data_IF_460968899381
#
_entry.id   IF_460968899381
#
_cell.length_a   1.000
_cell.length_b   1.000
_cell.length_c   1.000
_cell.angle_alpha   90.00
_cell.angle_beta   90.00
_cell.angle_gamma   90.00
#
_symmetry.space_group_name_H-M   'P 1'
#
loop_
_entity.id
_entity.type
_entity.pdbx_description
1 polymer ?
#
# COMPACT_ATOMS: atom_id res chain seq x y z
N UNK A 1 -12.34 1.93 -0.45
CA UNK A 1 -11.84 1.84 -1.64
C UNK A 1 -12.46 0.54 -2.42
N UNK A 2 -12.56 0.50 -3.66
CA UNK A 2 -12.99 -0.71 -4.66
C UNK A 2 -11.93 -0.96 -5.65
N UNK A 3 -11.72 -2.82 -5.42
CA UNK A 3 -10.38 -3.47 -5.74
C UNK A 3 -11.05 -4.29 -6.30
N UNK A 4 -10.55 -4.26 -8.01
CA UNK A 4 -10.53 -5.47 -8.51
C UNK A 4 -9.48 -6.41 -8.78
N UNK A 5 -9.38 -7.94 -8.30
CA UNK A 5 -8.45 -8.69 -8.46
C UNK A 5 -8.64 -9.69 -9.94
N UNK A 6 -7.37 -10.03 -10.61
CA UNK A 6 -7.83 -10.22 -11.75
C UNK A 6 -6.68 -11.98 -11.14
N UNK A 7 -7.44 -13.00 -11.87
CA UNK A 7 -7.12 -14.01 -11.60
C UNK A 7 -6.30 -14.72 -12.43
N UNK A 8 -5.30 -15.56 -12.25
CA UNK A 8 -4.49 -16.56 -13.46
C UNK A 8 -5.59 -17.29 -14.31
N UNK A 9 -6.73 -17.38 -14.03
CA UNK A 9 -7.35 -17.94 -14.90
C UNK A 9 -8.58 -16.97 -15.58
N UNK A 10 -7.62 -16.31 -15.79
CA UNK A 10 -8.55 -14.86 -16.50
C UNK A 10 -9.68 -14.13 -15.59
N UNK A 11 -10.30 -14.69 -14.93
CA UNK A 11 -11.58 -13.81 -14.18
C UNK A 11 -11.35 -12.94 -13.16
N UNK A 12 -12.12 -12.01 -12.94
CA UNK A 12 -12.24 -11.19 -12.12
C UNK A 12 -13.00 -10.74 -11.22
N UNK A 13 -12.63 -10.40 -10.24
CA UNK A 13 -13.44 -10.39 -8.69
C UNK A 13 -13.23 -8.63 -7.74
N UNK A 14 -14.45 -7.98 -7.91
CA UNK A 14 -14.33 -7.12 -7.24
C UNK A 14 -14.81 -6.41 -5.93
N UNK A 15 -14.20 -5.91 -5.23
CA UNK A 15 -14.63 -6.17 -3.65
C UNK A 15 -14.16 -4.58 -3.38
N UNK A 16 -15.37 -4.49 -2.19
CA UNK A 16 -15.43 -3.33 -1.37
C UNK A 16 -14.37 -3.18 -0.05
N UNK A 17 -13.40 -2.59 -0.04
CA UNK A 17 -12.39 -2.87 1.26
C UNK A 17 -12.05 -1.48 1.88
N UNK A 18 -11.62 -1.07 2.95
CA UNK A 18 -10.93 -0.13 3.60
C UNK A 18 -9.64 0.07 2.75
N UNK A 19 -8.66 -1.27 3.02
CA UNK A 19 -7.48 -1.58 2.77
C UNK A 19 -6.99 -2.59 1.94
N UNK A 20 -5.62 -3.29 1.26
CA UNK A 20 -5.05 -4.39 0.24
C UNK A 20 -3.54 -4.60 1.03
N UNK A 21 -3.90 -5.58 1.82
CA UNK A 21 -2.65 -5.87 2.04
C UNK A 21 -1.92 -6.84 0.57
N UNK A 22 -0.88 -6.37 0.62
CA UNK A 22 0.07 -7.26 -0.73
C UNK A 22 1.25 -7.90 0.46
N UNK A 23 0.92 -9.26 0.09
CA UNK A 23 2.56 -10.09 0.71
C UNK A 23 3.26 -10.31 -0.27
N UNK A 24 4.42 -9.92 -0.46
CA UNK A 24 5.28 -10.40 -1.41
C UNK A 24 6.24 -11.58 -1.01
N UNK A 25 6.73 -12.19 -1.79
CA UNK A 25 7.51 -13.62 -2.04
C UNK A 25 8.75 -13.73 -1.46
N UNK A 26 9.45 -12.62 -0.67
CA UNK A 26 10.12 -12.15 0.47
C UNK A 26 9.33 -11.99 2.03
N UNK A 27 8.37 -12.12 2.17
CA UNK A 27 7.69 -12.34 3.40
C UNK A 27 7.41 -10.66 3.74
N UNK A 28 7.62 -9.60 3.04
CA UNK A 28 6.97 -8.13 3.66
C UNK A 28 6.22 -8.15 2.92
N UNK A 29 5.65 -7.23 3.97
CA UNK A 29 4.43 -6.36 3.27
C UNK A 29 3.55 -5.33 2.89
N UNK A 30 3.04 -5.15 1.84
CA UNK A 30 2.69 -3.70 1.42
C UNK A 30 1.48 -3.21 1.21
N UNK A 31 1.02 -2.21 2.47
CA UNK A 31 -0.74 -1.83 2.63
C UNK A 31 -0.67 -0.61 1.36
N UNK A 32 -1.99 -0.84 1.23
CA UNK A 32 -2.38 0.56 0.47
C UNK A 32 -3.76 0.70 1.00
N UNK A 33 -4.15 2.19 1.30
CA UNK A 33 -5.33 1.96 1.67
C UNK A 33 -6.17 3.39 0.84
N UNK A 34 -7.29 4.09 1.36
CA UNK A 34 -7.74 4.99 0.55
C UNK A 34 -6.80 6.14 0.75
N UNK A 35 -7.19 6.87 0.03
CA UNK A 35 -6.19 8.30 0.09
C UNK A 35 -6.42 9.35 1.62
N UNK A 36 -5.29 9.54 1.85
CA UNK A 36 -5.24 10.68 3.30
C UNK A 36 -6.26 12.01 2.73
N UNK A 37 -6.90 11.99 3.78
CA UNK A 37 -7.66 13.17 3.73
C UNK A 37 -7.27 14.80 3.38
N UNK A 38 -5.72 14.63 3.81
CA UNK A 38 -4.88 16.08 3.62
C UNK A 38 -4.59 15.80 2.27
N UNK A 39 -4.85 15.88 1.46
CA UNK A 39 -4.46 15.89 0.32
C UNK A 39 -4.55 17.32 -0.38
N UNK A 40 -4.23 18.57 -1.24
CA UNK A 40 -4.36 19.42 -1.46
C UNK A 40 -5.48 19.48 -2.33
N UNK A 41 -6.60 19.89 -3.02
CA UNK A 41 -7.41 20.05 -3.63
C UNK A 41 -7.14 19.83 -5.01
N UNK A 42 -5.99 20.79 -5.16
CA UNK A 42 -5.33 20.97 -6.90
C UNK A 42 -4.91 19.85 -7.17
N UNK A 43 -4.07 18.61 -6.15
CA UNK A 43 -3.90 18.12 -6.85
C UNK A 43 -4.70 16.46 -7.34
N UNK A 44 -4.57 15.42 -8.05
CA UNK A 44 -5.28 14.64 -8.44
C UNK A 44 -5.35 13.48 -7.93
N UNK A 45 -6.44 12.85 -7.35
CA UNK A 45 -6.82 11.87 -6.36
C UNK A 45 -5.73 10.66 -6.73
N UNK A 46 -5.36 10.26 -5.67
CA UNK A 46 -4.18 9.24 -5.54
C UNK A 46 -4.74 7.85 -4.29
N UNK A 47 -3.91 7.07 -4.08
CA UNK A 47 -3.62 5.96 -3.18
C UNK A 47 -2.47 6.54 -1.99
N UNK A 48 -2.65 6.02 -0.86
CA UNK A 48 -1.90 5.47 0.30
C UNK A 48 -1.17 4.68 0.39
N UNK A 49 0.05 4.12 0.12
CA UNK A 49 0.71 3.07 -0.07
C UNK A 49 1.35 3.39 1.49
N UNK A 50 1.63 2.05 2.32
CA UNK A 50 2.33 1.78 3.27
C UNK A 50 3.50 0.58 3.48
N UNK A 51 4.94 0.92 3.52
CA UNK A 51 5.52 -0.63 3.86
C UNK A 51 5.13 -0.55 4.96
N UNK A 52 5.15 -2.29 4.89
CA UNK A 52 4.46 -2.87 6.08
C UNK A 52 2.95 -2.88 6.33
N UNK A 53 2.84 -2.02 7.51
CA UNK A 53 1.31 -1.92 7.44
C UNK A 53 1.09 -0.68 7.66
N UNK A 54 -0.25 0.27 7.74
CA UNK A 54 -0.60 1.38 7.68
C UNK A 54 -0.54 1.41 9.73
N UNK A 55 0.31 2.27 9.91
CA UNK A 55 0.30 3.06 11.30
C UNK A 55 -0.88 2.95 12.20
N UNK A 56 -1.29 2.39 13.59
CA UNK A 56 -2.35 2.24 14.08
C UNK A 56 -2.38 3.12 14.94
N UNK A 57 -3.65 4.23 15.22
CA UNK A 57 -3.44 5.47 16.05
C UNK A 57 -3.61 4.92 17.76
N UNK A 58 -2.16 4.91 18.54
CA UNK A 58 -1.81 5.19 19.50
C UNK A 58 -1.42 3.48 19.66
N UNK A 59 -0.49 3.13 18.64
CA UNK A 59 0.04 1.89 18.84
C UNK A 59 1.43 2.72 19.36
N UNK A 60 2.14 1.65 20.45
CA UNK A 60 3.49 1.67 21.18
C UNK A 60 4.36 1.78 19.76
N UNK A 61 5.77 2.59 20.35
CA UNK A 61 7.04 2.65 19.48
C UNK A 61 7.58 1.41 18.73
N UNK A 62 7.62 0.23 19.89
CA UNK A 62 7.31 -0.89 19.29
C UNK A 62 6.70 -2.16 18.73
N UNK A 63 5.57 -1.45 18.71
CA UNK A 63 4.23 -1.54 17.79
C UNK A 63 4.60 -1.53 16.38
N UNK A 64 4.86 -0.33 16.03
CA UNK A 64 5.31 0.71 15.22
C UNK A 64 6.10 0.13 14.43
N UNK A 65 7.62 0.30 14.90
CA UNK A 65 8.74 -0.39 14.57
C UNK A 65 8.06 -1.85 14.03
N UNK A 66 7.74 -2.94 14.79
CA UNK A 66 7.50 -4.14 14.26
C UNK A 66 6.60 -4.03 13.14
N UNK A 67 5.32 -3.40 13.13
CA UNK A 67 4.81 -3.20 11.87
C UNK A 67 4.78 -2.45 10.70
N UNK A 68 5.80 -1.20 10.90
CA UNK A 68 6.06 -0.59 9.28
C UNK A 68 7.31 -0.71 8.68
N UNK A 69 7.27 0.08 7.81
CA UNK A 69 8.78 -0.36 6.78
C UNK A 69 9.16 0.99 6.04
N UNK A 70 9.88 1.91 6.32
CA UNK A 70 10.01 2.53 4.91
C UNK A 70 10.13 1.86 3.43
N UNK A 71 9.42 2.94 2.68
CA UNK A 71 9.73 2.67 1.31
C UNK A 71 10.81 3.08 0.22
N UNK A 72 10.95 2.32 -0.74
CA UNK A 72 11.87 2.64 -1.69
C UNK A 72 10.96 2.81 -2.86
N UNK A 73 11.49 3.95 -4.01
CA UNK A 73 10.82 4.27 -5.18
C UNK A 73 11.45 4.13 -5.99
N UNK A 74 10.78 3.84 -7.37
CA UNK A 74 11.75 3.90 -8.03
C UNK A 74 10.89 4.21 -9.22
N UNK A 75 10.51 5.34 -10.01
CA UNK A 75 10.08 5.72 -11.09
C UNK A 75 10.74 4.91 -12.43
N UNK A 76 10.38 3.77 -13.43
CA UNK A 76 10.69 3.25 -13.91
C UNK A 76 10.21 3.78 -15.50
N UNK A 77 9.04 4.37 -15.14
CA UNK A 77 9.22 4.79 -16.99
C UNK A 77 7.65 5.63 -16.50
N UNK A 78 7.69 6.28 -17.52
CA UNK A 78 5.90 7.54 -17.44
C UNK A 78 4.89 7.14 -16.91
N UNK A 79 4.33 5.61 -17.11
CA UNK A 79 3.53 5.38 -16.77
C UNK A 79 4.07 4.05 -15.31
N UNK A 80 5.40 3.60 -15.12
CA UNK A 80 5.60 2.52 -14.01
C UNK A 80 6.49 3.44 -12.67
N UNK A 81 5.69 2.50 -11.86
CA UNK A 81 6.58 2.90 -10.83
C UNK A 81 7.58 1.19 -9.90
N UNK A 82 7.90 1.03 -9.34
CA UNK A 82 8.56 0.24 -8.87
C UNK A 82 8.79 0.64 -7.04
N UNK A 83 8.13 -0.02 -6.03
CA UNK A 83 7.85 0.27 -4.67
C UNK A 83 8.05 -1.00 -4.08
N UNK A 84 9.15 -0.85 -3.19
CA UNK A 84 9.44 -2.10 -2.24
C UNK A 84 9.66 -1.75 -0.45
N UNK A 85 8.63 -2.34 0.17
CA UNK A 85 9.23 -2.23 1.76
C UNK A 85 10.50 -2.50 1.75
N UNK A 86 11.21 -1.64 2.59
CA UNK A 86 12.83 -1.71 2.82
C UNK A 86 12.94 -2.64 4.24
N UNK A 87 13.68 -4.12 4.21
CA UNK A 87 13.53 -4.67 5.30
C UNK A 87 13.93 -4.30 6.26
N UNK A 88 13.94 -5.15 7.40
CA UNK A 88 14.40 -4.39 8.73
C UNK A 88 15.95 -4.45 9.03
#
# INVERSE_FOLDING_TARGET
MKITLKKENGTSETQDVTSLIITLSNGETVEISDESQQRPSHLSEGITVWGGSMPKEGASIDDLRASTRSLGIYPLAANLIHLFPLSK
#
